data_IF_010887582213
#
_entry.id   IF_010887582213
#
_cell.length_a   1.000
_cell.length_b   1.000
_cell.length_c   1.000
_cell.angle_alpha   90.00
_cell.angle_beta   90.00
_cell.angle_gamma   90.00
#
_symmetry.space_group_name_H-M   'P 1'
#
loop_
_entity.id
_entity.type
_entity.pdbx_description
1 polymer ?
#
# COMPACT_ATOMS: atom_id res chain seq x y z
N UNK A 1 -51.45 21.15 40.58
CA UNK A 1 -50.43 22.03 39.67
C UNK A 1 -49.20 20.62 38.97
N UNK A 2 -49.02 21.34 37.88
CA UNK A 2 -48.47 19.88 36.98
C UNK A 2 -47.21 20.43 36.99
N UNK A 3 -46.14 19.47 37.28
CA UNK A 3 -44.45 19.78 37.17
C UNK A 3 -44.15 18.84 36.01
N UNK A 4 -43.96 19.84 35.04
CA UNK A 4 -43.11 19.59 33.66
C UNK A 4 -41.91 19.67 33.45
N UNK A 5 -40.90 18.30 33.79
CA UNK A 5 -39.20 18.92 33.54
C UNK A 5 -38.76 18.91 31.79
N UNK A 6 -38.43 19.97 31.59
CA UNK A 6 -37.66 20.39 30.23
C UNK A 6 -36.60 19.20 30.06
N UNK A 7 -36.86 18.48 29.20
CA UNK A 7 -36.28 17.30 28.35
C UNK A 7 -35.20 18.34 27.42
N UNK A 8 -34.25 18.62 27.49
CA UNK A 8 -33.52 19.50 27.12
C UNK A 8 -32.67 18.38 25.80
N UNK A 9 -32.70 18.44 24.81
CA UNK A 9 -32.58 18.05 23.60
C UNK A 9 -31.54 18.26 23.04
N UNK A 10 -30.35 18.00 23.44
CA UNK A 10 -29.02 18.59 23.10
C UNK A 10 -28.64 17.63 21.83
N UNK A 11 -29.15 18.04 20.72
CA UNK A 11 -28.53 17.60 19.58
C UNK A 11 -26.92 18.32 19.14
N UNK A 12 -25.98 17.99 19.51
CA UNK A 12 -25.08 18.37 19.28
C UNK A 12 -24.35 17.54 17.72
N UNK A 13 -24.54 18.53 16.86
CA UNK A 13 -24.26 18.16 15.48
C UNK A 13 -22.83 17.58 15.79
N UNK A 14 -22.61 16.61 15.42
CA UNK A 14 -21.42 15.98 15.42
C UNK A 14 -20.75 16.18 13.70
N UNK A 15 -20.12 17.37 13.50
CA UNK A 15 -19.23 18.23 12.38
C UNK A 15 -18.61 16.89 11.84
N UNK A 16 -18.54 16.03 11.26
CA UNK A 16 -17.93 14.80 10.60
C UNK A 16 -17.07 15.35 9.97
N UNK A 17 -15.85 15.70 10.38
CA UNK A 17 -14.33 16.01 9.73
C UNK A 17 -15.00 14.97 8.68
N UNK A 18 -14.34 15.52 7.06
CA UNK A 18 -13.80 14.35 6.20
C UNK A 18 -12.48 13.47 6.37
N UNK A 19 -12.67 12.15 6.48
CA UNK A 19 -11.61 11.59 7.02
C UNK A 19 -10.37 11.87 6.05
N UNK A 20 -9.37 12.25 6.23
CA UNK A 20 -8.04 12.61 5.37
C UNK A 20 -7.84 10.90 5.23
N UNK A 21 -7.76 10.67 3.86
CA UNK A 21 -7.13 9.55 2.72
C UNK A 21 -6.07 9.00 3.21
N UNK A 22 -6.41 7.81 4.14
CA UNK A 22 -4.96 7.11 4.66
C UNK A 22 -4.02 6.72 3.05
N UNK A 23 -2.93 7.12 3.38
CA UNK A 23 -1.95 6.51 2.57
C UNK A 23 -1.35 5.00 2.94
N UNK A 24 -1.50 4.36 1.65
CA UNK A 24 -1.02 2.92 2.79
C UNK A 24 0.65 2.52 2.21
N UNK A 25 1.17 2.23 2.85
CA UNK A 25 2.61 1.53 2.75
C UNK A 25 2.70 0.55 2.65
N UNK A 26 3.46 -0.20 1.50
CA UNK A 26 3.38 -1.69 0.95
C UNK A 26 4.80 -2.38 0.70
N UNK A 27 5.18 -2.73 0.69
CA UNK A 27 7.00 -3.27 0.80
C UNK A 27 6.56 -4.75 -0.01
N UNK A 28 6.97 -5.16 -1.06
CA UNK A 28 6.99 -6.25 -2.15
C UNK A 28 8.87 -6.31 -1.93
N UNK A 29 9.03 -7.50 -2.58
CA UNK A 29 10.11 -8.56 -2.83
C UNK A 29 9.85 -9.26 -4.43
N UNK A 30 10.91 -8.71 -5.49
CA UNK A 30 10.51 -9.35 -6.94
C UNK A 30 11.71 -10.21 -7.13
N UNK A 31 11.48 -11.04 -7.72
CA UNK A 31 12.26 -11.92 -8.27
C UNK A 31 12.09 -11.75 -10.24
N UNK A 32 13.13 -11.71 -10.69
CA UNK A 32 12.89 -11.93 -12.07
C UNK A 32 14.19 -13.38 -12.57
N UNK A 33 14.15 -14.13 -13.67
CA UNK A 33 14.87 -15.02 -14.21
C UNK A 33 15.06 -14.91 -15.48
N UNK A 34 16.24 -15.15 -16.13
CA UNK A 34 16.38 -14.84 -17.35
C UNK A 34 17.31 -15.86 -18.09
N UNK A 35 16.89 -16.50 -19.33
CA UNK A 35 17.52 -17.48 -20.35
C UNK A 35 19.51 -17.19 -20.06
N UNK A 36 19.97 -18.08 -20.61
CA UNK A 36 21.68 -18.60 -20.12
C UNK A 36 22.10 -16.63 -21.28
N UNK A 37 21.69 -15.99 -22.02
CA UNK A 37 22.35 -15.06 -22.92
C UNK A 37 22.22 -14.04 -22.10
N UNK A 38 21.47 -13.82 -21.02
CA UNK A 38 21.36 -12.77 -20.04
C UNK A 38 22.83 -12.43 -19.21
N UNK A 39 23.25 -11.39 -19.48
CA UNK A 39 24.20 -11.18 -18.25
C UNK A 39 24.23 -11.35 -16.91
N UNK A 40 22.58 -11.22 -16.43
CA UNK A 40 22.92 -11.28 -14.99
C UNK A 40 21.47 -12.70 -15.17
N UNK A 41 21.30 -13.59 -14.73
CA UNK A 41 20.74 -15.05 -14.60
C UNK A 41 19.18 -14.60 -14.01
N UNK A 42 19.79 -14.12 -12.42
CA UNK A 42 18.49 -13.48 -11.54
C UNK A 42 18.77 -12.30 -10.99
N UNK A 43 17.37 -11.72 -11.36
CA UNK A 43 17.60 -10.21 -10.52
C UNK A 43 16.37 -10.42 -9.32
N UNK A 44 16.59 -9.58 -8.41
CA UNK A 44 15.84 -9.52 -7.34
C UNK A 44 15.92 -8.20 -6.34
N UNK A 45 15.33 -7.90 -5.79
CA UNK A 45 15.45 -6.65 -4.81
C UNK A 45 13.99 -6.68 -3.84
N UNK A 46 13.83 -5.19 -3.05
CA UNK A 46 12.20 -5.16 -2.67
C UNK A 46 12.34 -3.87 -2.60
N UNK A 47 11.43 -3.44 -2.89
CA UNK A 47 10.73 -2.29 -3.24
C UNK A 47 9.41 -1.89 -1.73
N UNK A 48 9.65 -0.65 -1.88
CA UNK A 48 8.76 -0.15 -0.36
C UNK A 48 7.78 1.27 -1.64
N UNK A 49 6.22 0.73 -1.86
CA UNK A 49 5.86 1.97 -2.55
C UNK A 49 4.70 2.33 -1.44
N UNK A 50 3.91 3.72 -1.47
CA UNK A 50 2.95 4.39 -0.83
C UNK A 50 1.99 4.70 -1.66
N UNK A 51 0.45 4.28 -1.42
CA UNK A 51 -0.48 5.03 -2.31
C UNK A 51 -1.87 5.26 -1.48
N UNK A 52 -2.68 6.08 -2.61
CA UNK A 52 -3.76 5.97 -2.25
C UNK A 52 -4.72 4.77 -2.37
N UNK A 53 -5.70 4.29 -1.64
CA UNK A 53 -6.65 3.43 -2.41
C UNK A 53 -7.41 4.00 -2.74
N UNK A 54 -7.83 5.20 -2.56
CA UNK A 54 -9.59 5.94 -3.15
C UNK A 54 -8.86 6.34 -4.43
N UNK A 55 -7.72 7.54 -4.40
CA UNK A 55 -7.42 8.11 -5.87
C UNK A 55 -6.86 7.02 -7.16
N UNK A 56 -6.12 5.86 -6.48
CA UNK A 56 -5.93 4.86 -7.66
C UNK A 56 -4.95 5.66 -8.76
N UNK A 57 -4.44 6.44 -8.95
CA UNK A 57 -3.51 7.26 -9.86
C UNK A 57 -1.74 7.88 -9.03
N UNK A 58 -1.97 7.90 -7.37
CA UNK A 58 -0.66 7.93 -7.39
C UNK A 58 0.01 7.31 -6.25
N UNK A 59 0.91 6.49 -6.57
CA UNK A 59 1.64 5.86 -5.93
C UNK A 59 3.12 6.14 -6.03
N UNK A 60 3.93 6.61 -4.71
CA UNK A 60 5.63 6.89 -5.07
C UNK A 60 5.96 5.85 -4.06
N UNK A 61 7.36 5.33 -4.62
CA UNK A 61 8.44 4.08 -4.09
C UNK A 61 9.18 4.88 -2.78
N UNK A 62 9.19 4.50 -2.01
CA UNK A 62 9.58 5.25 -0.73
C UNK A 62 11.21 4.81 -0.16
N UNK A 63 11.23 3.58 -0.75
CA UNK A 63 12.51 2.77 -0.69
C UNK A 63 12.39 1.68 -2.24
N UNK A 64 13.67 0.95 -2.30
CA UNK A 64 14.06 0.40 -3.53
C UNK A 64 15.52 -0.34 -3.07
N UNK A 65 15.85 -1.30 -3.96
CA UNK A 65 16.80 -2.34 -2.99
C UNK A 65 17.44 -3.64 -3.92
N UNK A 66 17.76 -3.30 -4.54
CA UNK A 66 18.80 -4.99 -5.35
C UNK A 66 20.21 -4.78 -5.98
N UNK A 67 20.69 -5.55 -5.57
CA UNK A 67 22.77 -5.66 -6.26
C UNK A 67 22.53 -5.74 -7.21
N UNK A 68 21.87 -6.48 -8.13
CA UNK A 68 22.19 -6.35 -9.21
C UNK A 68 21.60 -5.14 -10.53
N UNK A 69 20.47 -4.46 -9.28
CA UNK A 69 20.48 -3.26 -10.11
C UNK A 69 21.15 -2.20 -9.78
N UNK A 70 21.90 -2.27 -9.01
CA UNK A 70 22.78 -1.07 -8.50
C UNK A 70 23.35 -0.36 -9.74
N UNK A 71 23.35 0.85 -9.86
CA UNK A 71 23.81 2.27 -10.92
C UNK A 71 23.22 1.89 -12.35
N UNK A 72 21.79 1.17 -12.11
CA UNK A 72 20.55 1.15 -13.34
C UNK A 72 19.59 2.81 -12.76
N UNK A 73 19.28 3.05 -13.90
CA UNK A 73 17.97 4.06 -12.85
C UNK A 73 16.24 3.94 -13.10
N UNK A 74 16.61 4.08 -12.05
CA UNK A 74 15.02 4.04 -11.43
C UNK A 74 14.66 5.49 -11.22
N UNK A 75 13.78 5.98 -11.83
CA UNK A 75 13.16 7.30 -12.08
C UNK A 75 11.88 7.23 -11.80
N UNK A 76 11.22 6.38 -12.18
CA UNK A 76 9.77 6.77 -11.70
C UNK A 76 8.83 5.10 -11.50
N UNK A 77 7.69 5.06 -10.64
CA UNK A 77 6.67 4.16 -10.16
C UNK A 77 5.68 5.04 -11.02
N UNK A 78 5.05 3.62 -11.40
CA UNK A 78 3.07 4.51 -11.44
C UNK A 78 2.17 3.17 -10.81
N UNK A 79 0.79 3.94 -10.39
CA UNK A 79 -0.19 3.14 -9.94
C UNK A 79 -1.23 3.30 -10.97
N UNK A 80 -1.79 2.80 -11.88
CA UNK A 80 -2.95 3.15 -12.74
C UNK A 80 -3.90 1.72 -12.54
N UNK A 81 -4.94 2.31 -12.07
CA UNK A 81 -5.87 1.12 -12.46
C UNK A 81 -5.52 -0.20 -11.64
N UNK A 82 -5.16 -0.31 -10.67
CA UNK A 82 -4.43 -1.56 -10.46
C UNK A 82 -3.18 -2.09 -10.71
N UNK A 83 -2.72 -1.28 -11.85
CA UNK A 83 -0.85 -2.03 -12.70
C UNK A 83 -0.18 -0.86 -11.76
N UNK A 84 1.02 -1.47 -11.08
CA UNK A 84 2.51 -1.19 -10.70
C UNK A 84 3.06 -1.31 -11.62
N UNK A 85 4.03 -0.41 -12.28
CA UNK A 85 5.00 0.30 -12.97
C UNK A 85 6.36 0.90 -12.78
N UNK A 86 7.56 0.16 -12.69
CA UNK A 86 8.61 0.51 -12.09
C UNK A 86 9.37 0.38 -12.84
N UNK A 87 10.53 1.05 -12.54
CA UNK A 87 12.23 1.43 -13.11
C UNK A 87 12.29 2.80 -13.51
N UNK A 88 12.74 2.51 -15.27
CA UNK A 88 12.72 3.63 -16.28
C UNK A 88 11.93 4.45 -16.69
N UNK A 89 10.39 4.44 -16.21
CA UNK A 89 9.63 5.13 -16.98
C UNK A 89 8.27 5.03 -15.51
N UNK A 90 7.43 5.74 -15.45
CA UNK A 90 6.19 5.36 -15.08
C UNK A 90 4.75 5.05 -15.87
N UNK A 91 5.16 4.13 -17.04
CA UNK A 91 3.63 3.99 -18.13
C UNK A 91 3.54 2.21 -17.79
N UNK A 92 2.91 1.80 -17.90
CA UNK A 92 2.55 0.25 -18.08
C UNK A 92 2.80 0.22 -19.54
N UNK A 93 3.35 -1.40 -20.40
CA UNK A 93 4.27 -1.15 -21.45
C UNK A 93 5.36 -0.47 -22.22
N UNK A 94 5.92 0.71 -21.52
CA UNK A 94 7.36 0.67 -21.85
C UNK A 94 8.17 -0.25 -21.54
N UNK A 95 9.33 0.11 -22.43
CA UNK A 95 10.55 -0.53 -22.33
C UNK A 95 11.73 -0.63 -21.74
N UNK A 96 12.65 -1.20 -21.07
CA UNK A 96 13.95 -0.79 -21.02
C UNK A 96 14.84 -0.39 -21.58
N UNK A 97 15.27 0.79 -22.09
CA UNK A 97 16.81 0.78 -23.15
C UNK A 97 17.21 -0.33 -23.50
N UNK A 98 17.62 -0.20 -24.77
CA UNK A 98 18.66 -1.63 -24.79
C UNK A 98 20.17 -1.06 -24.78
N UNK A 99 20.70 0.33 -24.81
CA UNK A 99 22.17 0.49 -24.68
C UNK A 99 22.37 1.24 -23.47
N UNK A 100 21.60 1.34 -22.47
CA UNK A 100 21.41 2.15 -21.15
C UNK A 100 21.35 0.69 -20.18
N UNK A 101 21.94 1.46 -18.92
CA UNK A 101 21.43 0.14 -17.85
C UNK A 101 19.89 0.99 -17.34
N UNK A 102 19.16 -0.02 -16.99
CA UNK A 102 17.76 1.07 -17.48
C UNK A 102 17.42 -0.63 -17.05
N UNK A 103 16.01 -0.65 -16.39
CA UNK A 103 15.08 -1.73 -16.44
C UNK A 103 13.74 -1.47 -16.27
N UNK A 104 12.58 -2.13 -16.69
CA UNK A 104 11.36 -1.85 -16.38
C UNK A 104 10.41 -3.07 -15.57
N UNK A 105 9.60 -3.10 -14.38
CA UNK A 105 8.95 -4.02 -14.12
C UNK A 105 7.31 -3.72 -14.23
N UNK A 106 6.44 -4.75 -14.41
CA UNK A 106 4.93 -4.15 -14.63
C UNK A 106 4.23 -5.41 -13.65
N UNK A 107 3.58 -5.28 -12.61
CA UNK A 107 2.21 -6.20 -12.07
C UNK A 107 0.94 -5.36 -11.70
N UNK A 108 0.04 -6.28 -11.30
CA UNK A 108 -1.22 -6.36 -10.95
C UNK A 108 -1.66 -6.20 -9.61
N UNK A 109 -2.23 -5.43 -8.73
CA UNK A 109 -2.64 -5.58 -7.25
C UNK A 109 -3.70 -4.92 -6.98
N UNK A 110 -4.61 -5.32 -5.98
CA UNK A 110 -5.73 -4.46 -5.95
C UNK A 110 -5.55 -3.04 -4.54
N UNK A 111 -6.62 -2.81 -4.47
CA UNK A 111 -7.10 -1.54 -3.52
C UNK A 111 -6.16 -2.00 -1.96
N UNK A 112 -6.23 -2.78 -1.64
CA UNK A 112 -5.29 -3.00 -0.20
C UNK A 112 -3.37 -3.17 -1.05
N UNK A 113 -3.18 -3.52 -2.08
CA UNK A 113 -1.37 -4.15 -2.63
C UNK A 113 -2.04 -5.30 -2.45
N UNK A 114 -2.30 -6.19 -2.54
CA UNK A 114 -2.42 -7.56 -2.91
C UNK A 114 -2.32 -8.21 -3.76
N UNK A 115 -0.71 -8.42 -4.56
CA UNK A 115 -1.20 -8.65 -5.88
C UNK A 115 -1.91 -9.63 -6.94
N UNK A 116 -2.37 -9.56 -7.43
CA UNK A 116 -3.67 -10.25 -8.25
C UNK A 116 -2.87 -10.75 -9.60
N UNK A 117 -1.83 -10.72 -10.15
CA UNK A 117 -1.47 -10.98 -11.52
C UNK A 117 -0.34 -10.05 -11.77
N UNK A 118 0.67 -11.19 -12.34
CA UNK A 118 2.11 -11.19 -12.38
C UNK A 118 2.69 -12.09 -13.83
N UNK A 119 2.94 -11.50 -15.23
CA UNK A 119 3.27 -12.07 -15.79
C UNK A 119 4.79 -12.10 -15.77
N UNK A 120 5.25 -13.36 -16.53
CA UNK A 120 6.59 -13.79 -16.61
C UNK A 120 7.67 -13.08 -17.13
N UNK A 121 7.07 -12.19 -18.65
CA UNK A 121 7.55 -11.24 -19.28
C UNK A 121 7.45 -9.66 -19.07
N UNK A 122 6.65 -9.54 -17.48
CA UNK A 122 6.51 -7.72 -17.21
C UNK A 122 8.21 -7.47 -16.81
N UNK A 123 8.94 -8.01 -17.17
CA UNK A 123 10.40 -7.36 -16.05
C UNK A 123 11.34 -7.54 -17.22
N UNK A 124 12.13 -6.66 -17.61
CA UNK A 124 12.65 -6.32 -18.72
C UNK A 124 14.25 -5.18 -18.54
N UNK A 125 14.89 -5.49 -18.69
CA UNK A 125 16.57 -4.72 -18.56
C UNK A 125 17.34 -4.77 -20.07
N UNK A 126 18.42 -3.77 -19.83
CA UNK A 126 18.74 -3.12 -20.54
C UNK A 126 19.85 -2.81 -19.87
N UNK A 127 21.62 -3.13 -20.53
CA UNK A 127 22.67 -2.68 -20.13
C UNK A 127 23.37 -2.03 -21.24
N UNK A 128 23.81 -0.77 -19.90
CA UNK A 128 25.19 -0.14 -20.96
C UNK A 128 26.29 -0.71 -21.45
N UNK A 129 26.55 -0.88 -22.38
CA UNK A 129 27.63 -1.59 -23.38
C UNK A 129 27.34 -2.97 -24.16
N UNK A 130 25.81 -3.36 -23.94
CA UNK A 130 25.43 -4.58 -25.03
C UNK A 130 24.81 -3.37 -26.11
N UNK A 131 25.32 -3.15 -26.94
CA UNK A 131 23.97 -2.22 -28.10
C UNK A 131 22.93 -2.92 -27.96
N UNK A 132 21.45 -2.92 -28.11
CA UNK A 132 20.70 -3.10 -28.89
C UNK A 132 19.96 -4.56 -28.50
N UNK A 133 19.94 -5.00 -27.41
CA UNK A 133 19.83 -6.04 -26.23
C UNK A 133 19.41 -5.74 -25.45
N UNK A 134 17.52 -5.92 -25.35
CA UNK A 134 17.33 -6.00 -23.80
C UNK A 134 16.75 -7.56 -23.18
N UNK A 135 16.97 -8.13 -22.40
CA UNK A 135 16.83 -9.55 -21.70
C UNK A 135 15.65 -9.18 -21.07
N UNK A 136 14.29 -10.23 -21.77
CA UNK A 136 13.39 -10.02 -21.45
C UNK A 136 12.93 -11.31 -20.37
N UNK A 137 12.31 -11.08 -18.76
CA UNK A 137 12.20 -12.39 -17.57
C UNK A 137 11.56 -13.45 -18.95
N UNK A 138 12.23 -15.04 -18.34
CA UNK A 138 11.08 -15.87 -18.46
C UNK A 138 10.32 -16.55 -16.94
N UNK A 139 10.51 -15.68 -15.84
CA UNK A 139 9.47 -15.90 -14.86
C UNK A 139 9.97 -14.29 -14.46
N UNK A 140 8.94 -14.30 -13.67
CA UNK A 140 8.70 -12.18 -12.43
C UNK A 140 7.85 -13.46 -11.70
N UNK A 141 8.42 -13.20 -10.49
CA UNK A 141 7.66 -13.17 -9.25
C UNK A 141 7.69 -11.97 -8.28
N UNK A 142 6.72 -11.87 -8.01
CA UNK A 142 6.32 -10.74 -6.82
C UNK A 142 5.74 -10.84 -5.51
N UNK A 143 6.48 -10.54 -4.87
CA UNK A 143 5.55 -11.41 -3.33
C UNK A 143 5.40 -9.71 -2.28
N UNK A 144 4.12 -9.42 -2.21
CA UNK A 144 3.77 -8.70 -0.82
C UNK A 144 4.49 -9.20 0.49
N UNK A 145 5.67 -8.04 0.83
CA UNK A 145 6.37 -8.56 2.09
C UNK A 145 5.25 -7.83 3.72
N UNK A 146 5.31 -8.51 4.37
CA UNK A 146 4.18 -8.06 5.76
C UNK A 146 3.23 -8.77 5.27
N UNK A 147 2.33 -10.11 6.25
CA UNK A 147 0.67 -9.56 6.04
C UNK A 147 0.40 -8.66 7.22
N UNK A 148 -0.88 -8.54 6.72
CA UNK A 148 -1.96 -7.18 7.81
C UNK A 148 -1.46 -6.17 8.77
N UNK A 149 -1.50 -5.13 8.14
CA UNK A 149 -1.31 -3.76 9.11
C UNK A 149 -2.14 -3.93 10.09
N UNK A 150 -2.24 -4.26 11.42
CA UNK A 150 -3.06 -4.76 12.38
C UNK A 150 -4.00 -3.59 12.15
N UNK A 151 -5.50 -3.41 11.96
CA UNK A 151 -6.68 -2.54 11.87
C UNK A 151 -6.53 -1.50 12.42
N UNK A 152 -5.94 -0.55 13.01
CA UNK A 152 -5.95 0.79 13.78
C UNK A 152 -6.67 0.60 14.13
N UNK A 153 -8.04 0.91 14.97
CA UNK A 153 -8.94 1.13 14.94
C UNK A 153 -9.56 2.29 14.41
N UNK A 154 -10.27 2.96 13.77
CA UNK A 154 -10.38 4.44 13.00
C UNK A 154 -11.18 5.24 14.53
N UNK A 155 -10.83 6.54 14.14
CA UNK A 155 -10.86 7.41 15.60
C UNK A 155 -12.29 7.50 15.56
N UNK A 156 -13.21 6.68 15.29
CA UNK A 156 -14.96 6.62 15.48
C UNK A 156 -14.92 4.95 16.63
N UNK A 157 -14.10 4.53 16.08
CA UNK A 157 -14.10 2.92 17.16
C UNK A 157 -13.46 3.74 18.02
N UNK A 158 -12.39 4.43 18.40
CA UNK A 158 -12.39 4.72 19.82
C UNK A 158 -13.09 5.62 20.48
N UNK A 159 -13.98 6.46 19.72
CA UNK A 159 -14.95 7.20 20.18
C UNK A 159 -16.08 6.44 20.66
N UNK A 160 -16.14 5.48 19.63
CA UNK A 160 -17.26 4.31 20.36
C UNK A 160 -17.12 3.33 21.69
N UNK A 161 -16.03 3.28 21.52
CA UNK A 161 -15.16 2.63 22.55
C UNK A 161 -15.16 3.02 24.01
N UNK A 162 -14.76 4.55 23.78
CA UNK A 162 -15.11 5.42 25.02
C UNK A 162 -15.97 5.87 25.82
N UNK A 163 -16.71 5.89 24.93
CA UNK A 163 -18.84 6.37 25.44
C UNK A 163 -19.33 4.62 25.43
N UNK A 164 -18.74 3.32 25.21
CA UNK A 164 -19.16 2.37 25.60
C UNK A 164 -18.93 2.57 27.23
N UNK A 165 -17.39 2.24 27.46
CA UNK A 165 -17.03 2.48 28.89
C UNK A 165 -17.25 3.31 29.52
N UNK A 166 -17.52 4.67 29.18
CA UNK A 166 -18.61 5.89 29.97
C UNK A 166 -19.91 5.62 30.76
N UNK A 167 -20.64 4.73 29.36
CA UNK A 167 -21.93 4.38 29.96
C UNK A 167 -22.13 3.29 31.10
N UNK A 168 -20.88 2.68 30.75
CA UNK A 168 -20.88 1.12 31.75
C UNK A 168 -20.26 1.74 33.12
N UNK A 169 -19.55 2.33 33.25
CA UNK A 169 -18.57 3.07 34.16
C UNK A 169 -20.05 3.86 35.20
N UNK A 170 -20.91 5.08 34.05
CA UNK A 170 -21.87 5.52 35.01
C UNK A 170 -22.50 4.90 35.72
N UNK A 171 -23.15 3.62 34.89
CA UNK A 171 -24.55 2.54 35.16
C UNK A 171 -23.84 1.95 36.81
N UNK A 172 -22.34 1.96 36.82
CA UNK A 172 -21.47 1.19 37.99
C UNK A 172 -22.17 2.19 39.13
N UNK A 173 -21.80 3.25 38.98
CA UNK A 173 -21.55 4.36 40.24
C UNK A 173 -23.10 4.48 40.60
N UNK A 174 -24.05 4.80 39.63
CA UNK A 174 -25.61 4.70 40.04
C UNK A 174 -26.03 3.53 40.81
N UNK A 175 -25.22 2.59 41.50
CA UNK A 175 -25.66 1.88 42.46
C UNK A 175 -25.27 2.06 43.73
N UNK A 176 -26.60 2.46 44.11
CA UNK A 176 -26.94 3.00 45.52
C UNK A 176 -26.82 2.03 46.71
N UNK A 177 -25.68 1.91 47.05
CA UNK A 177 -25.14 0.87 48.79
C UNK A 177 -26.67 0.60 49.67
N UNK A 178 -27.46 -0.65 49.12
CA UNK A 178 -28.38 -0.48 50.45
C UNK A 178 -27.84 -0.76 51.42
N UNK A 179 -28.24 -0.43 52.57
CA UNK A 179 -27.45 -0.58 53.65
C UNK A 179 -28.54 -1.42 54.10
N UNK A 180 -28.38 -2.33 54.19
CA UNK A 180 -29.18 -3.51 55.31
C UNK A 180 -28.79 -3.36 56.62
N UNK A 181 -30.36 -2.53 57.52
CA UNK A 181 -30.24 -2.59 58.77
C UNK A 181 -31.42 -3.81 59.52
#
# INVERSE_FOLDING_TARGET
MKFLPALLAAATAIVSTPANAAYITRTYDFSASFDLSAPSRTISGSFTMEFDPMARENAWVKAFSSKQLNGYQFDAVSFNNGNVSFGNCNRTGCTAGSSTNTFFASFKVDADGNVLSVRNTDFVYGKALTCCVTWQSASFVVNRVGGATPAVPEPATWATMMLGFGVIGYALRRRTVLRFV
#
